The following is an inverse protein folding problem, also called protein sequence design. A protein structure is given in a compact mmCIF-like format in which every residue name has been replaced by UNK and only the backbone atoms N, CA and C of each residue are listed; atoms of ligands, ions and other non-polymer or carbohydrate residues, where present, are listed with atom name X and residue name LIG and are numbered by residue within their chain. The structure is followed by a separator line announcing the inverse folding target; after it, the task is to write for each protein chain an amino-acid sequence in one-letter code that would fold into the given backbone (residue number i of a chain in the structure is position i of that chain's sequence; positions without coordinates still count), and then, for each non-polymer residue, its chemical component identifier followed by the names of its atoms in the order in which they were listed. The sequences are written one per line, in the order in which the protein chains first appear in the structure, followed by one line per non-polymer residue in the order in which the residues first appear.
data_IF_348939933784
#
_entry.id   IF_348939933784
#
_cell.length_a   1.000
_cell.length_b   1.000
_cell.length_c   1.000
_cell.angle_alpha   90.00
_cell.angle_beta   90.00
_cell.angle_gamma   90.00
#
_symmetry.space_group_name_H-M   'P 1'
#
loop_
_entity.id
_entity.type
_entity.pdbx_description
1 polymer ?
#
# COMPACT_ATOMS: atom_id res chain seq x y z
N UNK A 1 -2.10 0.86 0.95
CA UNK A 1 -2.15 -0.09 0.07
C UNK A 1 -3.39 -0.87 -0.02
N UNK A 2 -4.37 -1.24 -0.99
CA UNK A 2 -5.54 -2.10 -0.71
C UNK A 2 -5.48 -2.93 -1.74
N UNK A 3 -5.46 -4.29 -1.00
CA UNK A 3 -5.52 -5.62 -1.92
C UNK A 3 -6.97 -6.02 -2.20
N UNK A 4 -7.80 -5.60 -2.81
CA UNK A 4 -8.80 -6.51 -3.37
C UNK A 4 -8.35 -7.29 -4.27
N UNK A 5 -9.16 -8.79 -3.63
CA UNK A 5 -8.47 -9.81 -4.15
C UNK A 5 -10.55 -10.53 -4.64
N UNK A 6 -10.39 -10.78 -5.84
CA UNK A 6 -11.99 -11.57 -6.46
C UNK A 6 -11.58 -12.63 -6.71
N UNK A 7 -11.99 -13.74 -6.34
CA UNK A 7 -11.31 -15.43 -7.01
C UNK A 7 -12.90 -15.57 -7.29
N UNK A 8 -12.84 -16.00 -8.68
CA UNK A 8 -13.49 -16.68 -9.39
C UNK A 8 -13.22 -18.23 -9.80
N UNK A 9 -14.18 -19.10 -9.21
CA UNK A 9 -13.58 -20.65 -9.50
C UNK A 9 -14.65 -21.26 -10.80
N UNK A 10 -13.56 -21.02 -11.59
CA UNK A 10 -13.82 -21.77 -13.10
C UNK A 10 -12.99 -22.94 -13.58
N UNK A 11 -12.73 -23.66 -14.20
CA UNK A 11 -12.15 -24.84 -14.40
C UNK A 11 -10.32 -24.44 -14.66
N UNK A 12 -9.95 -23.23 -14.72
CA UNK A 12 -8.76 -23.40 -14.15
C UNK A 12 -8.38 -22.27 -12.96
N UNK A 13 -8.30 -22.11 -11.84
CA UNK A 13 -8.36 -20.59 -11.31
C UNK A 13 -7.62 -19.76 -11.00
N UNK A 14 -7.97 -18.99 -12.60
CA UNK A 14 -6.92 -17.99 -12.23
C UNK A 14 -7.06 -17.07 -10.69
N UNK A 15 -6.61 -15.71 -10.52
CA UNK A 15 -6.06 -15.11 -9.27
C UNK A 15 -6.62 -13.56 -10.05
N UNK A 16 -7.23 -13.21 -9.55
CA UNK A 16 -7.30 -11.70 -10.87
C UNK A 16 -7.32 -10.78 -9.32
N UNK A 17 -6.15 -9.55 -9.46
CA UNK A 17 -5.89 -8.82 -8.60
C UNK A 17 -5.73 -7.21 -9.79
N UNK A 18 -5.35 -6.20 -8.66
CA UNK A 18 -4.82 -4.86 -9.82
C UNK A 18 -3.70 -4.74 -8.69
N UNK A 19 -2.79 -4.23 -9.61
CA UNK A 19 -1.44 -3.33 -9.55
C UNK A 19 -1.33 -2.18 -10.21
N UNK A 20 -0.58 -1.52 -9.36
CA UNK A 20 0.15 -0.27 -9.68
C UNK A 20 1.53 -0.34 -10.46
N UNK A 21 1.36 -0.18 -11.47
CA UNK A 21 3.02 -0.20 -12.19
C UNK A 21 3.65 0.82 -12.55
N UNK A 22 4.71 1.22 -12.97
CA UNK A 22 5.36 2.50 -13.71
C UNK A 22 5.96 2.03 -14.92
N UNK A 23 4.48 2.88 -15.71
CA UNK A 23 4.67 2.74 -17.36
C UNK A 23 5.13 4.26 -18.06
N UNK A 24 6.33 4.25 -18.51
CA UNK A 24 6.40 5.95 -19.12
C UNK A 24 6.83 6.61 -18.00
N UNK A 25 7.37 6.36 -16.73
CA UNK A 25 7.37 7.07 -15.33
C UNK A 25 6.60 7.35 -14.94
N UNK A 26 5.12 7.12 -15.57
CA UNK A 26 3.63 7.18 -14.58
C UNK A 26 3.01 5.95 -14.06
N UNK A 27 2.53 6.37 -12.68
CA UNK A 27 1.76 5.39 -12.33
C UNK A 27 0.56 4.91 -13.03
N UNK A 28 0.84 3.64 -13.67
CA UNK A 28 -0.88 3.01 -14.24
C UNK A 28 -1.12 1.91 -13.41
N UNK A 29 -2.22 1.99 -13.59
CA UNK A 29 -3.28 0.54 -12.33
C UNK A 29 -3.47 -0.61 -13.98
N UNK A 30 -3.19 -1.74 -13.12
CA UNK A 30 -3.43 -2.89 -14.41
C UNK A 30 -4.00 -4.09 -13.70
N UNK A 31 -4.86 -4.96 -14.26
CA UNK A 31 -5.79 -5.98 -14.00
C UNK A 31 -4.03 -7.35 -14.08
N UNK A 32 -3.92 -8.16 -13.52
CA UNK A 32 -2.92 -9.39 -13.52
C UNK A 32 -4.03 -10.34 -12.67
N UNK A 33 -3.90 -11.79 -14.34
CA UNK A 33 -4.65 -12.99 -13.49
C UNK A 33 -3.73 -13.88 -14.20
N UNK A 34 -3.41 -14.62 -12.92
CA UNK A 34 -2.29 -15.75 -13.50
C UNK A 34 -3.15 -17.10 -12.40
N UNK A 35 -2.19 -17.85 -12.75
CA UNK A 35 -2.75 -19.15 -11.52
C UNK A 35 -2.72 -19.28 -10.26
N UNK A 36 -3.51 -19.72 -9.28
CA UNK A 36 -3.29 -19.38 -7.89
C UNK A 36 -1.81 -19.80 -7.31
N UNK A 37 -1.16 -20.83 -8.01
CA UNK A 37 0.01 -20.76 -7.15
C UNK A 37 1.20 -19.52 -7.40
N UNK A 38 0.89 -19.00 -8.60
CA UNK A 38 1.89 -18.16 -9.37
C UNK A 38 1.23 -17.10 -8.10
N UNK A 39 0.02 -16.81 -8.21
CA UNK A 39 -0.13 -15.53 -6.97
C UNK A 39 -0.14 -15.44 -5.58
N UNK A 40 0.37 -17.04 -5.58
CA UNK A 40 0.88 -17.36 -3.96
C UNK A 40 1.95 -17.05 -3.56
N UNK A 41 3.25 -17.30 -4.65
CA UNK A 41 4.65 -16.95 -4.98
C UNK A 41 4.55 -15.28 -4.76
N UNK A 42 3.55 -14.44 -5.80
CA UNK A 42 3.92 -13.31 -5.36
C UNK A 42 3.32 -12.26 -4.39
N UNK A 43 2.47 -13.29 -3.87
CA UNK A 43 2.24 -12.55 -2.41
C UNK A 43 3.12 -12.78 -1.08
N UNK A 44 3.79 -14.17 -1.27
CA UNK A 44 4.73 -14.72 -0.23
C UNK A 44 6.05 -13.87 -0.65
N UNK A 45 6.49 -13.56 -1.54
CA UNK A 45 7.74 -12.39 -2.17
C UNK A 45 6.91 -10.89 -1.85
N UNK A 46 5.69 -10.63 -1.31
CA UNK A 46 5.61 -9.37 -0.86
C UNK A 46 5.30 -9.63 0.76
N UNK A 47 5.38 -10.71 0.80
CA UNK A 47 4.58 -10.26 2.57
C UNK A 47 5.42 -9.89 3.44
N UNK A 48 7.31 -10.16 3.07
CA UNK A 48 8.17 -9.76 4.00
C UNK A 48 8.23 -8.40 3.92
N UNK A 49 7.82 -7.15 2.45
CA UNK A 49 7.84 -5.43 2.69
C UNK A 49 6.65 -5.49 3.26
N UNK A 50 5.81 -6.09 3.40
CA UNK A 50 4.14 -5.88 4.35
C UNK A 50 4.89 -5.58 5.47
N UNK A 51 5.17 -6.75 6.42
CA UNK A 51 5.47 -7.11 7.43
C UNK A 51 6.52 -5.54 7.76
N UNK A 52 7.39 -5.88 7.57
CA UNK A 52 8.29 -4.36 7.78
C UNK A 52 7.64 -3.26 7.71
N UNK A 53 6.70 -2.71 6.56
CA UNK A 53 5.77 -1.30 6.35
C UNK A 53 5.36 -1.37 7.82
N UNK A 54 4.23 -2.52 7.84
CA UNK A 54 3.15 -2.68 8.97
C UNK A 54 4.18 -1.95 10.38
N UNK A 55 5.51 -2.72 10.49
CA UNK A 55 6.46 -2.71 12.10
C UNK A 55 6.18 -1.32 12.14
N UNK A 56 7.03 -0.46 10.65
CA UNK A 56 7.13 0.71 10.68
C UNK A 56 6.18 1.69 10.71
N UNK A 57 5.20 1.58 10.43
CA UNK A 57 3.70 2.49 10.25
C UNK A 57 3.38 2.58 11.86
N UNK A 58 3.54 1.04 12.57
CA UNK A 58 2.90 1.08 13.93
C UNK A 58 4.24 1.72 14.61
N UNK A 59 5.27 1.55 14.67
CA UNK A 59 6.02 2.44 15.75
C UNK A 59 5.86 3.88 15.68
N UNK A 60 5.70 4.13 14.19
CA UNK A 60 5.48 5.77 13.81
C UNK A 60 4.04 6.21 14.47
N UNK A 61 2.86 5.32 14.66
CA UNK A 61 1.49 5.54 15.15
C UNK A 61 2.03 5.81 16.73
N UNK A 62 2.96 5.18 17.06
CA UNK A 62 2.89 5.29 18.53
C UNK A 62 3.76 6.07 19.13
N UNK A 63 4.61 6.55 18.11
CA UNK A 63 5.52 7.81 18.65
C UNK A 63 5.03 8.77 18.56
N UNK A 64 3.94 9.15 17.43
CA UNK A 64 2.72 10.26 17.42
C UNK A 64 2.34 10.49 18.69
N UNK A 65 1.38 9.23 18.96
CA UNK A 65 0.89 9.15 20.01
C UNK A 65 1.26 9.80 20.98
N UNK A 66 2.58 9.38 22.08
CA UNK A 66 2.99 9.61 22.83
C UNK A 66 3.89 11.64 22.68
N UNK A 67 3.94 11.85 21.46
CA UNK A 67 3.79 13.05 21.15
C UNK A 67 2.78 14.04 21.52
N UNK A 68 1.80 12.99 21.17
CA UNK A 68 0.69 14.50 21.70
C UNK A 68 0.01 14.63 22.55
N UNK A 69 0.15 13.42 24.09
CA UNK A 69 0.47 13.87 25.44
C UNK A 69 1.20 14.96 25.58
N UNK A 70 2.18 15.17 24.91
CA UNK A 70 3.31 16.24 25.47
C UNK A 70 2.62 17.51 24.99
N UNK A 71 1.57 17.46 24.27
CA UNK A 71 1.39 18.84 23.44
C UNK A 71 0.84 20.03 23.92
N UNK A 72 1.53 21.62 24.12
CA UNK A 72 0.83 22.42 24.71
C UNK A 72 0.52 23.22 23.84
N UNK A 73 -0.27 24.24 24.25
CA UNK A 73 -0.56 25.13 23.18
C UNK A 73 0.44 26.18 22.81
N UNK A 74 1.47 26.06 22.47
CA UNK A 74 2.28 26.66 21.81
C UNK A 74 3.23 25.91 21.12
N UNK A 75 2.80 24.40 20.76
CA UNK A 75 3.71 23.21 20.00
C UNK A 75 2.64 22.96 19.02
N UNK A 76 2.75 22.68 17.76
CA UNK A 76 2.40 21.80 16.98
C UNK A 76 3.27 20.39 15.89
N UNK A 77 2.31 19.74 15.95
CA UNK A 77 2.79 18.12 15.60
C UNK A 77 2.62 17.95 14.15
N UNK A 78 3.05 18.09 13.41
CA UNK A 78 2.96 17.57 11.55
C UNK A 78 3.53 16.23 11.34
N UNK A 79 2.50 15.33 10.81
CA UNK A 79 2.96 14.20 10.35
C UNK A 79 2.67 14.34 8.45
N UNK A 80 3.55 14.30 8.42
CA UNK A 80 3.70 14.40 6.37
C UNK A 80 3.78 12.95 5.75
N UNK A 81 2.67 12.19 4.99
CA UNK A 81 2.95 11.21 4.27
C UNK A 81 3.40 11.63 3.11
N UNK A 82 4.42 11.03 2.39
CA UNK A 82 4.70 11.56 0.62
C UNK A 82 4.41 10.43 -0.12
N UNK A 83 3.23 9.34 0.26
CA UNK A 83 3.25 7.91 0.04
C UNK A 83 1.86 8.86 -1.23
N UNK A 84 1.02 8.93 -0.83
CA UNK A 84 0.10 9.89 -1.75
C UNK A 84 -0.21 11.13 -2.46
N UNK A 85 0.69 11.42 -2.08
CA UNK A 85 1.18 13.14 -3.30
C UNK A 85 1.85 12.86 -4.78
N UNK A 86 1.63 11.58 -4.91
CA UNK A 86 1.83 11.18 -6.52
C UNK A 86 0.96 11.73 -7.37
N UNK A 87 -0.24 11.63 -6.84
CA UNK A 87 -1.23 12.46 -7.85
C UNK A 87 -1.59 13.49 -8.03
N UNK A 88 -0.39 14.81 -7.86
CA UNK A 88 -0.42 15.95 -8.52
C UNK A 88 0.15 15.97 -10.00
N UNK A 89 -1.15 14.87 -10.65
CA UNK A 89 -1.25 15.84 -11.93
C UNK A 89 -2.61 17.13 -11.92
N UNK A 90 -1.46 17.92 -12.62
CA UNK A 90 -1.89 19.19 -13.29
C UNK A 90 -3.49 19.38 -13.45
N UNK A 91 -4.29 20.10 -12.04
CA UNK A 91 -5.66 21.04 -11.87
C UNK A 91 -5.67 22.10 -12.94
N UNK A 92 -5.25 22.36 -13.99
CA UNK A 92 -5.63 22.95 -14.99
C UNK A 92 -7.52 23.10 -15.08
#
# INVERSE_FOLDING_TARGET
MKISCLITLDSNPCVNWKAWISQNQRPKQIVISNPFNEALDELHNITGKFKLHSFGKNEQSDYFQKAKEGLTSEKVLIQTDFAENYALISQD
#
